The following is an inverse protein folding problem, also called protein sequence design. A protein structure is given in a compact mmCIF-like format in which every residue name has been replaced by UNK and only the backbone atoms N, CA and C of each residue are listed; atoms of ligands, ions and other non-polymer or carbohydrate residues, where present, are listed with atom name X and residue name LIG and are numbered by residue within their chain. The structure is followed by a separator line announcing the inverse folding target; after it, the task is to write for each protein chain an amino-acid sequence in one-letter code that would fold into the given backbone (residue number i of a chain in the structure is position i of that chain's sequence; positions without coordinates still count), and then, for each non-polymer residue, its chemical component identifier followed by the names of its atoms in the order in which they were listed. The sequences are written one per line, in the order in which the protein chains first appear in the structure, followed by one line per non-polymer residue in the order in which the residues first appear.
data_IF_532472516025
#
_entry.id   IF_532472516025
#
_cell.length_a   1.000
_cell.length_b   1.000
_cell.length_c   1.000
_cell.angle_alpha   90.00
_cell.angle_beta   90.00
_cell.angle_gamma   90.00
#
_symmetry.space_group_name_H-M   'P 1'
#
loop_
_entity.id
_entity.type
_entity.pdbx_description
1 polymer ?
#
# COMPACT_ATOMS: atom_id res chain seq x y z
N UNK A 1 3.87 -2.90 8.91
CA UNK A 1 4.18 -3.04 7.70
C UNK A 1 5.39 -3.26 7.48
N UNK A 2 6.70 -3.08 7.84
CA UNK A 2 7.55 -3.12 8.20
C UNK A 2 8.10 -4.85 8.51
N UNK A 3 7.15 -5.35 9.48
CA UNK A 3 7.81 -6.21 10.05
C UNK A 3 7.05 -7.78 9.06
N UNK A 4 6.29 -7.59 8.09
CA UNK A 4 5.48 -8.00 7.54
C UNK A 4 6.47 -8.15 6.22
N UNK A 5 7.00 -7.29 5.75
CA UNK A 5 8.16 -6.83 4.80
C UNK A 5 9.54 -8.15 4.89
N UNK A 6 9.54 -7.81 6.27
CA UNK A 6 11.00 -8.72 6.97
C UNK A 6 10.27 -10.11 6.74
N UNK A 7 9.41 -10.39 7.05
CA UNK A 7 8.95 -12.20 6.64
C UNK A 7 8.72 -12.51 5.47
N UNK A 8 8.27 -11.52 3.98
CA UNK A 8 8.17 -12.23 3.12
C UNK A 8 9.58 -13.19 2.33
N UNK A 9 9.13 -13.96 1.30
CA UNK A 9 9.76 -14.48 0.51
C UNK A 9 10.88 -13.46 0.03
N UNK A 10 11.74 -13.19 0.07
CA UNK A 10 12.80 -12.13 -0.58
C UNK A 10 13.06 -12.01 -2.15
N UNK A 11 13.38 -13.36 -2.33
CA UNK A 11 13.63 -13.83 -3.74
C UNK A 11 12.51 -13.53 -4.86
N UNK A 12 11.01 -14.05 -4.06
CA UNK A 12 9.96 -14.21 -4.63
C UNK A 12 9.45 -12.93 -5.18
N UNK A 13 9.86 -11.61 -4.63
CA UNK A 13 9.39 -10.35 -5.00
C UNK A 13 10.38 -9.38 -5.27
N UNK A 14 10.85 -9.72 -6.58
CA UNK A 14 11.73 -8.45 -7.43
C UNK A 14 11.64 -8.67 -8.62
N UNK A 15 11.60 -6.99 -9.03
CA UNK A 15 12.11 -5.95 -8.13
C UNK A 15 10.86 -5.23 -7.07
N UNK A 16 11.55 -4.84 -6.34
CA UNK A 16 10.60 -4.42 -4.93
C UNK A 16 10.65 -2.86 -5.40
N UNK A 17 9.44 -2.35 -5.35
CA UNK A 17 9.14 -0.86 -5.36
C UNK A 17 8.18 -0.53 -3.77
N UNK A 18 9.15 0.76 -3.53
CA UNK A 18 8.76 1.44 -1.94
C UNK A 18 8.17 2.83 -2.48
N UNK A 19 6.92 2.93 -2.28
CA UNK A 19 6.29 4.09 -2.08
C UNK A 19 5.48 4.61 -1.22
N UNK A 20 6.01 5.82 -0.96
CA UNK A 20 5.84 6.75 0.58
C UNK A 20 5.08 8.11 0.07
N UNK A 21 4.26 8.64 0.77
CA UNK A 21 3.35 9.91 0.74
C UNK A 21 5.14 11.04 0.65
N UNK A 22 4.76 12.22 -0.47
CA UNK A 22 5.69 13.23 -0.07
C UNK A 22 6.39 13.44 1.45
N UNK A 23 5.41 13.36 2.08
CA UNK A 23 5.43 14.32 3.55
C UNK A 23 5.70 13.32 4.50
N UNK A 24 5.97 11.90 4.22
CA UNK A 24 6.21 10.52 4.76
C UNK A 24 7.51 10.39 4.67
N UNK A 25 9.11 11.46 4.98
CA UNK A 25 9.84 10.58 5.29
C UNK A 25 10.76 9.76 6.23
N UNK A 26 9.51 9.47 7.35
CA UNK A 26 10.11 8.54 8.35
C UNK A 26 9.63 6.85 7.95
N UNK A 27 8.92 7.01 6.67
CA UNK A 27 8.53 5.40 6.52
C UNK A 27 9.51 5.03 5.21
N UNK A 28 10.00 6.32 4.39
CA UNK A 28 10.78 6.18 3.32
C UNK A 28 12.28 5.38 3.97
N UNK A 29 12.61 6.47 5.09
CA UNK A 29 14.15 6.35 5.58
C UNK A 29 13.98 4.72 6.00
N UNK A 30 12.63 4.72 6.98
CA UNK A 30 12.80 2.80 7.37
C UNK A 30 12.97 1.95 6.36
N UNK A 31 12.29 2.13 5.28
CA UNK A 31 12.47 0.83 4.21
C UNK A 31 13.96 0.78 3.38
N UNK A 32 14.66 2.26 3.90
CA UNK A 32 15.90 2.22 3.32
C UNK A 32 16.78 1.68 4.25
N UNK A 33 16.65 2.14 5.53
CA UNK A 33 18.16 1.21 6.05
C UNK A 33 17.87 0.27 6.62
N UNK A 34 16.60 -0.92 6.50
CA UNK A 34 16.34 -2.27 5.84
C UNK A 34 16.97 -2.58 4.99
N UNK A 35 16.84 -1.77 3.15
CA UNK A 35 17.31 -2.87 2.42
C UNK A 35 18.77 -2.38 2.31
N UNK A 36 19.46 -1.44 3.49
CA UNK A 36 21.09 -1.10 3.78
C UNK A 36 21.22 -2.60 4.50
N UNK A 37 20.53 -3.37 5.23
CA UNK A 37 21.06 -4.10 6.46
C UNK A 37 20.79 -5.50 5.88
N UNK A 38 20.23 -5.57 4.82
CA UNK A 38 20.06 -6.92 3.92
C UNK A 38 21.43 -6.97 2.93
N UNK A 39 21.84 -5.64 2.13
CA UNK A 39 23.25 -5.85 1.68
C UNK A 39 24.17 -6.11 2.26
N UNK A 40 24.31 -5.50 3.70
CA UNK A 40 25.27 -6.20 4.76
C UNK A 40 25.35 -7.90 4.79
N UNK A 41 23.92 -8.29 4.88
CA UNK A 41 24.33 -9.54 5.57
C UNK A 41 24.17 -10.84 4.46
N UNK A 42 24.01 -10.25 2.74
CA UNK A 42 23.50 -11.23 2.17
C UNK A 42 25.33 -11.17 1.21
N UNK A 43 26.11 -10.31 1.12
CA UNK A 43 27.41 -10.26 0.35
C UNK A 43 27.28 -10.45 -1.31
N UNK A 44 25.91 -9.83 -1.49
CA UNK A 44 25.66 -10.29 -3.27
C UNK A 44 24.99 -8.71 -3.58
N UNK A 45 25.59 -8.72 -4.78
CA UNK A 45 25.01 -7.65 -4.84
C UNK A 45 23.69 -7.16 -5.16
N UNK A 46 23.00 -6.27 -4.12
CA UNK A 46 21.44 -6.13 -4.04
C UNK A 46 21.26 -4.99 -4.64
N UNK A 47 22.42 -4.11 -4.79
CA UNK A 47 22.43 -2.57 -5.15
C UNK A 47 21.26 -1.95 -6.17
N UNK A 48 20.29 -3.09 -7.01
CA UNK A 48 19.23 -2.90 -8.25
C UNK A 48 18.48 -3.16 -8.08
N UNK A 49 17.86 -4.07 -6.68
CA UNK A 49 16.30 -4.42 -6.61
C UNK A 49 15.19 -3.67 -6.04
N UNK A 50 15.62 -2.51 -5.10
CA UNK A 50 15.12 -1.45 -4.51
C UNK A 50 14.51 -0.31 -4.88
N UNK A 51 13.43 -0.15 -5.40
CA UNK A 51 13.41 1.32 -5.72
C UNK A 51 12.63 2.39 -5.16
N UNK A 52 13.14 3.37 -4.55
CA UNK A 52 12.01 4.08 -3.50
C UNK A 52 11.43 5.61 -4.09
N UNK A 53 9.78 5.44 -4.40
CA UNK A 53 9.06 6.59 -5.12
C UNK A 53 8.79 6.86 -4.10
N UNK A 54 8.47 8.47 -4.33
CA UNK A 54 7.01 9.21 -3.85
C UNK A 54 6.18 9.36 -4.19
N UNK A 55 5.07 9.67 -3.71
CA UNK A 55 3.74 9.77 -4.38
C UNK A 55 2.93 11.27 -3.64
N UNK A 56 2.37 12.12 -4.53
CA UNK A 56 1.35 13.09 -3.62
C UNK A 56 0.58 12.61 -2.69
N UNK A 57 0.16 12.96 -1.62
CA UNK A 57 -0.60 12.55 -0.64
C UNK A 57 -1.87 13.47 -1.58
N UNK A 58 -2.85 12.16 -1.27
CA UNK A 58 -4.49 12.67 -1.31
C UNK A 58 -5.36 13.60 -0.36
N UNK A 59 -4.91 13.64 0.73
CA UNK A 59 -5.31 14.75 1.34
C UNK A 59 -4.22 15.26 2.65
N UNK A 60 -4.10 16.56 2.61
CA UNK A 60 -3.40 16.54 4.18
C UNK A 60 -4.13 16.80 5.46
N UNK A 61 -3.22 16.34 6.20
CA UNK A 61 -4.00 17.21 7.51
C UNK A 61 -4.58 18.11 7.81
N UNK A 62 -5.87 18.23 7.65
CA UNK A 62 -6.63 19.73 7.96
C UNK A 62 -7.41 20.23 6.73
N UNK A 63 -7.37 19.34 5.71
CA UNK A 63 -7.81 19.81 4.47
C UNK A 63 -9.14 19.90 4.08
N UNK A 64 -9.85 21.02 3.74
CA UNK A 64 -11.73 20.69 3.43
C UNK A 64 -11.50 19.55 2.53
N UNK A 65 -12.60 19.01 2.44
CA UNK A 65 -13.16 17.85 1.74
C UNK A 65 -13.40 17.62 0.57
N UNK A 66 -13.61 19.24 0.05
CA UNK A 66 -13.96 19.45 -1.42
C UNK A 66 -12.31 20.19 -1.97
N UNK A 67 -11.26 20.52 -1.12
CA UNK A 67 -10.52 20.65 -2.26
C UNK A 67 -9.33 19.68 -1.89
N UNK A 68 -9.96 18.46 -0.94
CA UNK A 68 -9.64 17.05 -0.98
C UNK A 68 -9.61 16.16 -2.42
N UNK A 69 -10.73 16.47 -3.46
CA UNK A 69 -11.45 15.82 -4.16
C UNK A 69 -10.06 16.37 -5.70
N UNK A 70 -9.62 17.55 -5.85
CA UNK A 70 -9.22 17.68 -6.49
C UNK A 70 -7.42 17.54 -6.47
N UNK A 71 -6.85 17.60 -4.90
CA UNK A 71 -5.54 16.76 -4.70
C UNK A 71 -5.51 15.14 -4.85
N UNK A 72 -6.65 14.66 -4.79
CA UNK A 72 -7.17 13.37 -4.68
C UNK A 72 -6.80 12.66 -6.38
N UNK A 73 -7.50 13.80 -7.27
CA UNK A 73 -7.48 13.27 -8.62
C UNK A 73 -6.01 13.11 -8.80
N UNK A 74 -5.45 14.60 -8.64
CA UNK A 74 -3.70 15.03 -9.08
C UNK A 74 -2.85 13.22 -8.70
N UNK A 75 -3.22 13.16 -7.49
CA UNK A 75 -2.67 11.75 -6.67
C UNK A 75 -2.73 10.97 -7.84
N UNK A 76 -4.29 10.37 -8.26
CA UNK A 76 -4.60 9.57 -8.68
C UNK A 76 -4.04 9.22 -10.08
N UNK A 77 -4.02 10.64 -11.24
CA UNK A 77 -3.20 11.21 -12.01
C UNK A 77 -2.13 10.14 -12.13
N UNK A 78 -1.13 10.49 -10.86
CA UNK A 78 0.27 10.42 -10.88
C UNK A 78 0.12 8.96 -10.46
N UNK A 79 -1.08 8.15 -9.41
CA UNK A 79 -0.52 6.68 -8.93
C UNK A 79 -1.06 5.84 -10.25
N UNK A 80 -1.63 6.42 -11.30
CA UNK A 80 -1.74 5.77 -12.88
C UNK A 80 -0.81 5.60 -13.38
N UNK A 81 -0.35 6.79 -13.62
CA UNK A 81 0.96 6.99 -14.41
C UNK A 81 2.03 6.05 -13.86
N UNK A 82 2.54 6.03 -12.74
CA UNK A 82 3.20 5.05 -11.71
C UNK A 82 2.90 3.43 -12.05
N UNK A 83 2.00 3.15 -11.86
CA UNK A 83 1.24 1.61 -12.14
C UNK A 83 1.01 1.02 -13.45
N UNK A 84 0.99 2.26 -14.27
CA UNK A 84 0.90 1.70 -15.64
C UNK A 84 2.95 1.37 -16.25
N UNK A 85 4.01 2.30 -15.88
CA UNK A 85 5.02 2.30 -15.42
C UNK A 85 5.91 1.23 -14.91
N UNK A 86 5.08 0.81 -13.48
CA UNK A 86 5.70 -0.08 -12.68
C UNK A 86 5.26 -1.40 -13.48
N UNK A 87 4.11 -1.50 -13.55
CA UNK A 87 2.90 -2.59 -13.66
C UNK A 87 3.12 -3.90 -12.59
N UNK A 88 2.94 -3.77 -11.70
CA UNK A 88 3.21 -4.51 -10.38
C UNK A 88 2.33 -5.45 -10.36
N UNK A 89 2.81 -7.10 -10.33
CA UNK A 89 1.97 -7.97 -9.95
C UNK A 89 1.19 -7.97 -9.00
N UNK A 90 2.22 -8.05 -7.87
CA UNK A 90 1.39 -7.71 -6.41
C UNK A 90 1.64 -6.08 -5.69
N UNK A 91 0.61 -5.89 -5.03
CA UNK A 91 0.32 -4.46 -4.21
C UNK A 91 0.08 -4.36 -2.90
N UNK A 92 1.27 -4.48 -1.87
CA UNK A 92 1.04 -4.70 -0.53
C UNK A 92 0.61 -3.13 -0.10
N UNK A 93 -0.40 -2.78 0.66
CA UNK A 93 -0.93 -1.19 1.32
C UNK A 93 -1.35 -1.32 2.76
N UNK A 94 -0.86 -0.65 3.50
CA UNK A 94 -1.63 -0.36 4.54
C UNK A 94 -2.27 1.09 4.45
N UNK A 95 -3.46 1.66 5.11
CA UNK A 95 -4.00 2.74 5.46
C UNK A 95 -2.85 3.79 5.80
N UNK A 96 -2.80 5.18 4.80
CA UNK A 96 -3.27 6.16 4.66
C UNK A 96 -4.20 6.77 3.12
N UNK A 97 -4.73 7.63 3.01
CA UNK A 97 -5.56 7.96 1.70
C UNK A 97 -4.59 7.75 0.40
N UNK A 98 -2.84 7.90 0.63
CA UNK A 98 -2.52 7.66 -0.93
C UNK A 98 -2.65 6.09 -0.92
N UNK A 99 -2.97 5.42 -0.21
CA UNK A 99 -2.80 4.12 -1.11
C UNK A 99 -4.03 3.73 -2.11
N UNK A 100 -4.93 4.34 -1.53
CA UNK A 100 -6.29 3.90 -2.44
C UNK A 100 -6.02 4.83 -3.97
N UNK A 101 -5.44 5.95 -4.59
CA UNK A 101 -5.37 6.47 -6.01
C UNK A 101 -4.53 4.97 -6.36
N UNK A 102 -3.86 4.30 -5.45
CA UNK A 102 -2.78 3.50 -6.44
C UNK A 102 -3.65 1.89 -6.74
N UNK A 103 -4.40 1.88 -5.49
CA UNK A 103 -5.04 0.35 -5.60
C UNK A 103 -6.19 0.88 -6.67
N UNK A 104 -7.28 1.95 -6.73
CA UNK A 104 -7.67 2.45 -7.79
C UNK A 104 -7.19 1.78 -9.21
N UNK A 105 -5.94 2.42 -9.39
CA UNK A 105 -5.32 2.90 -10.45
C UNK A 105 -5.29 0.99 -11.53
N UNK A 106 -4.70 0.27 -10.01
CA UNK A 106 -3.83 -0.67 -10.48
C UNK A 106 -5.37 -1.75 -10.69
N UNK A 107 -6.63 -1.85 -10.03
CA UNK A 107 -7.92 -2.46 -10.36
C UNK A 107 -8.48 -1.84 -11.81
N UNK A 108 -8.37 -0.14 -11.90
CA UNK A 108 -8.40 -0.22 -13.58
C UNK A 108 -7.94 -0.91 -14.83
N UNK A 109 -6.48 -0.93 -14.23
CA UNK A 109 -5.51 -1.70 -15.26
C UNK A 109 -6.21 -3.20 -15.57
N UNK A 110 -6.40 -3.67 -13.97
CA UNK A 110 -6.96 -5.00 -14.36
C UNK A 110 -8.31 -5.17 -15.11
N UNK A 111 -8.98 -4.36 -14.50
CA UNK A 111 -10.78 -4.39 -15.25
C UNK A 111 -10.50 -4.24 -17.17
N UNK A 112 -9.66 -2.99 -17.28
CA UNK A 112 -8.60 -3.50 -18.65
C UNK A 112 -8.02 -4.25 -19.23
N UNK A 113 -7.60 -5.08 -18.59
CA UNK A 113 -6.90 -6.32 -19.23
C UNK A 113 -5.42 -5.94 -19.35
N UNK A 114 -5.26 -4.68 -19.21
CA UNK A 114 -3.64 -3.94 -19.48
C UNK A 114 -2.61 -4.84 -18.26
N UNK A 115 -3.05 -5.33 -17.33
CA UNK A 115 -2.18 -6.01 -16.25
C UNK A 115 -2.64 -6.53 -15.30
N UNK A 116 -2.19 -7.63 -14.83
CA UNK A 116 -2.71 -8.47 -13.87
C UNK A 116 -1.90 -8.21 -12.09
N UNK A 117 -2.37 -7.11 -11.61
CA UNK A 117 -2.15 -7.12 -10.26
C UNK A 117 -3.14 -7.22 -9.19
N UNK A 118 -2.47 -8.27 -8.13
CA UNK A 118 -3.04 -8.60 -6.93
C UNK A 118 -2.88 -7.43 -5.57
N UNK A 119 -4.13 -7.09 -5.00
CA UNK A 119 -4.06 -5.92 -4.05
C UNK A 119 -4.47 -6.98 -3.09
N UNK A 120 -3.39 -6.60 -1.85
CA UNK A 120 -3.48 -6.71 -0.59
C UNK A 120 -3.50 -5.86 0.51
N UNK A 121 -4.40 -5.70 0.97
CA UNK A 121 -4.83 -4.55 1.97
C UNK A 121 -4.94 -4.89 3.17
N UNK A 122 -3.61 -4.38 4.07
CA UNK A 122 -3.76 -4.89 5.34
C UNK A 122 -4.36 -3.22 6.63
N UNK A 123 -5.11 -3.20 6.88
CA UNK A 123 -5.80 -2.22 8.23
C UNK A 123 -4.79 -1.86 8.78
N UNK A 124 -4.97 -0.72 9.54
CA UNK A 124 -3.83 -0.20 10.62
C UNK A 124 -3.90 -0.80 11.78
N UNK A 125 -3.12 -1.20 12.69
CA UNK A 125 -3.14 -1.26 13.97
C UNK A 125 -4.50 -0.37 15.29
N UNK A 126 -4.13 0.98 14.52
CA UNK A 126 -4.49 2.10 15.27
C UNK A 126 -6.47 1.69 15.16
N UNK A 127 -7.13 1.03 14.55
CA UNK A 127 -8.08 1.02 13.97
C UNK A 127 -8.79 -0.74 14.46
N UNK A 128 -9.35 0.10 16.04
CA UNK A 128 -9.86 -1.22 16.21
C UNK A 128 -11.28 -1.61 16.67
N UNK A 129 -12.34 -0.41 16.44
CA UNK A 129 -13.30 -0.19 16.03
C UNK A 129 -13.95 -0.37 15.03
N UNK A 130 -13.09 0.55 14.03
CA UNK A 130 -14.12 0.81 12.56
C UNK A 130 -12.79 1.22 11.71
N UNK A 131 -12.70 0.51 10.49
CA UNK A 131 -12.16 0.50 9.54
C UNK A 131 -12.23 1.57 8.98
N UNK A 132 -10.38 2.37 8.21
CA UNK A 132 -10.32 3.95 7.93
C UNK A 132 -11.14 3.86 6.98
N UNK A 133 -10.86 5.10 6.59
CA UNK A 133 -12.25 5.71 5.27
C UNK A 133 -12.10 4.99 4.01
N UNK A 134 -9.90 4.62 3.66
CA UNK A 134 -9.70 4.29 2.52
C UNK A 134 -9.44 2.73 2.68
N UNK A 135 -9.85 2.26 3.99
CA UNK A 135 -10.56 0.65 4.08
C UNK A 135 -11.21 0.38 3.80
N UNK A 136 -12.41 1.32 4.51
CA UNK A 136 -14.19 1.48 4.20
C UNK A 136 -14.37 1.63 2.37
N UNK A 137 -14.08 2.07 1.88
CA UNK A 137 -14.09 2.29 0.56
C UNK A 137 -13.42 1.30 -0.37
N UNK A 138 -12.33 0.67 -0.05
CA UNK A 138 -11.68 -0.18 -0.57
C UNK A 138 -12.62 -1.63 -0.72
N UNK A 139 -12.97 -2.08 0.74
CA UNK A 139 -13.73 -3.01 1.17
C UNK A 139 -15.09 -3.07 0.49
N UNK A 140 -15.64 -1.80 0.35
CA UNK A 140 -17.27 -1.58 0.07
C UNK A 140 -16.94 -1.94 -1.98
N UNK A 141 -16.11 -0.99 -2.24
CA UNK A 141 -15.86 -1.00 -3.86
C UNK A 141 -15.15 -2.49 -4.52
N UNK A 142 -14.81 -3.08 -3.23
CA UNK A 142 -14.30 -4.42 -3.87
C UNK A 142 -12.83 -4.72 -4.17
N UNK A 143 -11.97 -3.43 -4.26
CA UNK A 143 -11.14 -3.60 -4.79
C UNK A 143 -9.88 -4.15 -4.50
N UNK A 144 -10.36 -4.22 -3.56
CA UNK A 144 -8.97 -5.05 -2.50
C UNK A 144 -9.29 -7.20 -3.15
N UNK A 145 -8.55 -7.91 -3.29
CA UNK A 145 -8.48 -8.81 -3.31
C UNK A 145 -8.49 -9.88 -2.62
N UNK A 146 -7.59 -9.23 -1.52
CA UNK A 146 -7.39 -9.56 0.02
C UNK A 146 -7.48 -8.27 0.98
N UNK A 147 -8.24 -8.71 2.34
CA UNK A 147 -8.20 -7.35 2.98
C UNK A 147 -8.14 -8.15 4.41
N UNK A 148 -7.23 -7.83 4.95
CA UNK A 148 -6.40 -8.18 6.39
C UNK A 148 -6.66 -7.21 7.68
N UNK A 149 -7.25 -7.51 8.64
CA UNK A 149 -7.69 -6.98 9.98
C UNK A 149 -7.02 -7.56 11.01
N UNK A 150 -6.50 -6.43 11.80
CA UNK A 150 -6.17 -7.15 13.47
C UNK A 150 -6.60 -7.27 14.73
N UNK A 151 -7.64 -7.01 14.08
CA UNK A 151 -8.57 -7.17 15.74
C UNK A 151 -10.21 -8.26 15.10
N UNK A 152 -10.42 -9.02 15.92
CA UNK A 152 -11.75 -10.05 15.87
C UNK A 152 -12.77 -8.80 15.32
N UNK A 153 -13.19 -7.99 16.40
CA UNK A 153 -14.30 -7.71 16.52
C UNK A 153 -14.57 -6.93 15.07
N UNK A 154 -13.59 -6.16 14.01
CA UNK A 154 -14.02 -6.20 12.86
C UNK A 154 -14.06 -7.25 11.73
N UNK A 155 -13.50 -8.53 12.16
CA UNK A 155 -13.85 -9.73 11.51
C UNK A 155 -15.12 -9.65 11.17
N UNK A 156 -15.67 -9.43 13.01
CA UNK A 156 -17.38 -9.79 13.13
C UNK A 156 -18.10 -8.88 12.04
N UNK A 157 -17.40 -7.50 12.71
CA UNK A 157 -18.88 -6.34 11.64
C UNK A 157 -18.47 -6.55 10.04
N UNK A 158 -17.08 -7.04 9.66
CA UNK A 158 -16.73 -7.27 8.21
C UNK A 158 -16.06 -8.99 7.20
N UNK A 159 -17.44 -9.48 7.78
CA UNK A 159 -17.57 -11.32 7.48
C UNK A 159 -16.28 -11.51 6.40
N UNK A 160 -15.80 -10.26 5.08
CA UNK A 160 -14.99 -10.45 4.37
C UNK A 160 -13.44 -10.55 4.50
N UNK A 161 -13.62 -9.69 5.84
CA UNK A 161 -11.42 -9.13 6.17
C UNK A 161 -11.56 -10.68 6.97
N UNK A 162 -10.25 -10.79 6.49
CA UNK A 162 -9.53 -12.31 6.87
C UNK A 162 -8.89 -11.19 8.39
N UNK A 163 -9.00 -12.03 9.62
CA UNK A 163 -8.59 -11.82 10.50
C UNK A 163 -7.18 -11.98 10.75
N UNK A 164 -5.86 -11.42 10.61
CA UNK A 164 -4.69 -11.67 10.70
C UNK A 164 -3.56 -11.49 12.14
N UNK A 165 -4.52 -11.05 12.81
CA UNK A 165 -4.26 -10.90 13.95
C UNK A 165 -3.18 -9.63 14.32
N UNK A 166 -2.16 -9.56 15.41
CA UNK A 166 -1.67 -8.35 15.28
C UNK A 166 0.06 -8.96 15.01
N UNK A 167 -0.15 -8.33 13.74
CA UNK A 167 1.19 -8.23 13.14
C UNK A 167 1.96 -6.98 13.19
N UNK A 168 3.09 -7.54 14.37
CA UNK A 168 4.00 -7.28 14.85
C UNK A 168 5.17 -8.04 15.30
#
# INVERSE_FOLDING_TARGET
MMNIVTTLQKDRFTPRYYVAALTDNMSLQKAQVYEQSLIQSNGTKAGESAHFMQIYRSREVGQSYVTSIATTLLATLHAMWLVIRIRPQVIFCNGPGTCFPLCISAFVLKVLGLGWSSIFYIESIARVKKLSLSGLLLYKLRIADQFFVQWSQLQHEYPRACYAGRLM
#
